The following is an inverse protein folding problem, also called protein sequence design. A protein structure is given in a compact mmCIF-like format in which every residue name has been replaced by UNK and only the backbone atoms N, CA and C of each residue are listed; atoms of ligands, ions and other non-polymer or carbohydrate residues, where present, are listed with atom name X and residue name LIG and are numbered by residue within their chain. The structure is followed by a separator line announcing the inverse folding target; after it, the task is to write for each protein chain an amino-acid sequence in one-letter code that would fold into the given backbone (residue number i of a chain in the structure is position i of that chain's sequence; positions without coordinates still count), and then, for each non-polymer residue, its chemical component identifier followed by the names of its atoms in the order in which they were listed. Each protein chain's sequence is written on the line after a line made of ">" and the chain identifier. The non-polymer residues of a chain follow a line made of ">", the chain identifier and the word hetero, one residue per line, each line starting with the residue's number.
data_IF_537745115807
#
_entry.id   IF_537745115807
#
_cell.length_a   1.000
_cell.length_b   1.000
_cell.length_c   1.000
_cell.angle_alpha   90.00
_cell.angle_beta   90.00
_cell.angle_gamma   90.00
#
_symmetry.space_group_name_H-M   'P 1'
#
loop_
_entity.id
_entity.type
_entity.pdbx_description
1 polymer ?
#
# COMPACT_ATOMS: atom_id res chain seq x y z
N UNK A 1 11.44 28.34 8.31
CA UNK A 1 9.99 27.11 8.00
C UNK A 1 9.58 26.78 8.85
N UNK A 2 8.38 26.66 8.92
CA UNK A 2 7.73 25.76 10.20
C UNK A 2 7.60 24.14 9.85
N UNK A 3 8.08 23.44 10.57
CA UNK A 3 8.38 22.20 10.56
C UNK A 3 7.35 20.95 11.11
N UNK A 4 6.36 22.18 11.67
CA UNK A 4 5.02 21.82 12.72
C UNK A 4 4.21 20.37 12.05
N UNK A 5 4.30 20.93 10.75
CA UNK A 5 2.76 20.18 10.18
C UNK A 5 3.72 18.61 9.22
N UNK A 6 5.16 18.44 9.28
CA UNK A 6 6.06 17.26 8.48
C UNK A 6 5.73 16.18 9.63
N UNK A 7 6.05 15.32 9.04
CA UNK A 7 5.80 13.78 9.95
C UNK A 7 6.91 12.45 8.87
N UNK A 8 7.34 11.43 10.39
CA UNK A 8 8.19 10.87 9.75
C UNK A 8 7.43 9.36 9.03
N UNK A 9 5.94 9.47 9.56
CA UNK A 9 5.10 8.23 9.15
C UNK A 9 4.25 8.93 7.90
N UNK A 10 3.87 7.75 7.16
CA UNK A 10 3.24 8.07 6.19
C UNK A 10 1.61 8.12 6.39
N UNK A 11 0.99 9.04 6.44
CA UNK A 11 -0.70 9.56 6.86
C UNK A 11 -0.96 10.01 5.32
N UNK A 12 -2.10 9.34 5.39
CA UNK A 12 -3.49 9.52 4.11
C UNK A 12 -3.67 11.24 3.93
N UNK A 13 -3.77 11.78 2.94
CA UNK A 13 -4.05 13.14 2.86
C UNK A 13 -5.60 13.41 3.15
N UNK A 14 -5.86 13.86 4.40
CA UNK A 14 -7.16 14.69 4.86
C UNK A 14 -7.95 15.77 3.61
N UNK A 15 -8.64 15.06 2.83
CA UNK A 15 -9.93 15.59 2.00
C UNK A 15 -11.13 15.80 2.77
N UNK A 16 -11.19 16.88 2.64
CA UNK A 16 -12.65 17.41 3.06
C UNK A 16 -13.94 17.18 2.48
N UNK A 17 -13.82 16.47 1.76
CA UNK A 17 -14.65 16.43 0.59
C UNK A 17 -15.35 14.78 0.88
N UNK A 18 -14.28 14.29 0.67
CA UNK A 18 -14.24 12.50 0.78
C UNK A 18 -14.54 12.29 2.57
N UNK A 19 -14.01 13.34 3.40
CA UNK A 19 -14.32 12.93 4.54
C UNK A 19 -15.61 13.35 5.40
N UNK A 20 -16.97 14.86 4.43
CA UNK A 20 -17.82 14.73 4.78
C UNK A 20 -18.81 13.91 4.08
N UNK A 21 -18.47 13.10 2.93
CA UNK A 21 -19.25 12.10 2.34
C UNK A 21 -19.16 10.97 3.30
N UNK A 22 -18.12 10.58 3.77
CA UNK A 22 -17.66 9.43 4.54
C UNK A 22 -18.67 9.17 5.93
N UNK A 23 -18.49 10.60 6.68
CA UNK A 23 -19.93 10.85 7.58
C UNK A 23 -21.07 10.72 7.25
N UNK A 24 -21.30 11.51 6.29
CA UNK A 24 -22.73 11.40 6.00
C UNK A 24 -23.54 9.98 5.68
N UNK A 25 -22.37 9.13 5.00
CA UNK A 25 -22.46 7.72 4.84
C UNK A 25 -22.83 7.34 5.67
N UNK A 26 -21.79 6.85 6.97
CA UNK A 26 -21.10 6.43 8.14
C UNK A 26 -22.71 6.43 9.20
N UNK A 27 -22.99 7.91 9.03
CA UNK A 27 -24.53 8.49 9.33
C UNK A 27 -25.94 7.83 9.38
N UNK A 28 -25.49 7.92 7.80
CA UNK A 28 -27.21 7.16 7.33
C UNK A 28 -27.07 5.63 7.77
N UNK A 29 -25.86 5.08 7.84
CA UNK A 29 -25.78 3.51 8.94
C UNK A 29 -26.08 3.12 10.12
N UNK A 30 -25.57 4.53 10.78
CA UNK A 30 -25.81 4.40 12.43
C UNK A 30 -27.57 4.49 12.36
N UNK A 31 -28.39 5.69 11.72
CA UNK A 31 -29.45 5.51 11.85
C UNK A 31 -30.60 4.71 10.73
N UNK A 32 -29.79 3.64 10.07
CA UNK A 32 -30.54 2.63 9.48
C UNK A 32 -29.94 1.26 9.90
N UNK A 33 -30.26 0.54 10.84
CA UNK A 33 -29.64 -0.44 11.33
C UNK A 33 -30.18 -1.86 10.53
N UNK A 34 -30.55 -2.01 9.28
CA UNK A 34 -30.41 -2.77 8.33
C UNK A 34 -29.43 -2.55 7.49
N UNK A 35 -29.12 -1.28 7.32
CA UNK A 35 -28.15 -1.20 6.51
C UNK A 35 -26.29 -1.45 7.19
N UNK A 36 -25.99 -1.35 8.59
CA UNK A 36 -24.89 -1.88 9.42
C UNK A 36 -25.07 -3.16 9.01
N UNK A 37 -25.91 -3.96 9.32
CA UNK A 37 -26.33 -5.53 9.05
C UNK A 37 -26.17 -6.00 7.94
N UNK A 38 -26.20 -5.19 6.87
CA UNK A 38 -26.14 -5.35 5.48
C UNK A 38 -24.83 -5.98 5.26
N UNK A 39 -24.85 -7.27 4.81
CA UNK A 39 -23.29 -8.22 4.18
C UNK A 39 -22.96 -7.46 2.74
N UNK A 40 -22.18 -7.04 2.26
CA UNK A 40 -21.55 -6.82 1.23
C UNK A 40 -21.12 -8.06 -0.14
N UNK A 41 -21.72 -8.08 -1.23
CA UNK A 41 -21.39 -8.70 -1.86
C UNK A 41 -19.82 -8.38 -2.13
N UNK A 42 -19.43 -9.40 -1.58
CA UNK A 42 -17.61 -9.89 -1.98
C UNK A 42 -17.29 -9.99 -3.22
N UNK A 43 -17.82 -10.16 -3.76
CA UNK A 43 -17.35 -10.57 -5.06
C UNK A 43 -17.53 -9.33 -6.53
N UNK A 44 -18.85 -8.81 -6.06
CA UNK A 44 -19.01 -7.08 -6.12
C UNK A 44 -17.11 -6.01 -5.90
N UNK A 45 -17.22 -6.70 -4.40
CA UNK A 45 -16.31 -5.85 -4.07
C UNK A 45 -14.69 -5.47 -4.91
N UNK A 46 -14.52 -6.89 -4.81
CA UNK A 46 -13.38 -7.60 -5.27
C UNK A 46 -13.36 -6.79 -6.82
N UNK A 47 -14.17 -7.35 -7.42
CA UNK A 47 -14.36 -7.24 -8.93
C UNK A 47 -13.97 -5.73 -9.29
N UNK A 48 -14.59 -4.89 -8.46
CA UNK A 48 -15.31 -3.28 -8.33
C UNK A 48 -13.74 -2.55 -8.50
N UNK A 49 -12.76 -3.03 -7.12
CA UNK A 49 -11.71 -2.69 -6.64
C UNK A 49 -10.60 -3.04 -7.95
N UNK A 50 -10.45 -4.27 -8.49
CA UNK A 50 -9.55 -4.79 -9.26
C UNK A 50 -9.96 -4.00 -10.37
N UNK A 51 -11.68 -3.33 -10.97
CA UNK A 51 -11.60 -1.93 -11.95
C UNK A 51 -10.97 -1.01 -11.72
N UNK A 52 -11.08 -0.40 -10.72
CA UNK A 52 -10.37 0.56 -9.76
C UNK A 52 -9.18 1.03 -10.10
N UNK A 53 -8.22 -0.59 -10.22
CA UNK A 53 -7.10 -0.74 -10.29
C UNK A 53 -6.44 -0.67 -11.40
N UNK A 54 -6.95 -1.03 -12.02
CA UNK A 54 -6.99 -1.10 -13.73
C UNK A 54 -7.16 -0.01 -14.83
N UNK A 55 -8.07 0.77 -14.21
CA UNK A 55 -8.55 2.31 -14.32
C UNK A 55 -7.35 3.23 -13.35
N UNK A 56 -6.88 3.16 -12.94
CA UNK A 56 -5.97 3.86 -12.02
C UNK A 56 -4.61 4.74 -12.96
N UNK A 57 -4.62 6.44 -13.23
CA UNK A 57 -3.97 6.85 -14.15
C UNK A 57 -2.24 6.48 -14.33
N UNK A 58 -2.01 6.38 -12.72
CA UNK A 58 -0.69 6.84 -12.90
C UNK A 58 0.09 5.72 -12.48
N UNK A 59 -0.41 4.41 -12.23
CA UNK A 59 0.37 3.43 -12.01
C UNK A 59 -0.72 1.94 -12.22
N UNK A 60 0.02 1.44 -13.35
CA UNK A 60 -0.36 -0.12 -13.88
C UNK A 60 0.46 -0.87 -13.43
N UNK A 61 -0.19 -2.37 -12.76
CA UNK A 61 0.62 -3.58 -12.64
C UNK A 61 0.15 -4.35 -13.61
N UNK A 62 1.21 -4.10 -14.78
CA UNK A 62 0.86 -5.45 -15.82
C UNK A 62 1.13 -6.82 -15.19
N UNK A 63 0.31 -7.92 -16.07
CA UNK A 63 -0.03 -9.29 -15.15
C UNK A 63 -0.68 -9.47 -14.24
N UNK A 64 -1.00 -8.74 -13.51
CA UNK A 64 -2.10 -8.54 -12.72
C UNK A 64 -3.46 -9.55 -12.62
N UNK A 65 -4.15 -9.96 -14.05
CA UNK A 65 -4.30 -10.93 -14.63
C UNK A 65 -4.13 -12.17 -14.11
N UNK A 66 -2.85 -12.33 -14.05
CA UNK A 66 -2.40 -13.96 -13.37
C UNK A 66 -2.37 -14.02 -12.08
N UNK A 67 -2.59 -13.19 -11.05
CA UNK A 67 -3.30 -13.23 -9.54
C UNK A 67 -4.64 -13.87 -9.70
N UNK A 68 -5.34 -14.94 -9.97
CA UNK A 68 -6.20 -15.51 -9.71
C UNK A 68 -7.13 -15.16 -8.69
N UNK A 69 -6.25 -15.41 -7.75
CA UNK A 69 -7.59 -15.79 -6.47
C UNK A 69 -6.99 -14.35 -5.41
N UNK A 70 -8.39 -13.87 -4.83
CA UNK A 70 -8.66 -12.67 -4.19
C UNK A 70 -8.78 -13.09 -2.61
N UNK A 71 -8.36 -12.12 -1.72
CA UNK A 71 -8.67 -12.13 -0.31
C UNK A 71 -8.85 -10.40 0.10
N UNK A 72 -9.92 -10.42 0.86
CA UNK A 72 -10.15 -9.34 1.01
C UNK A 72 -9.37 -9.17 2.44
N UNK A 73 -8.70 -7.76 2.75
CA UNK A 73 -7.81 -7.95 4.03
C UNK A 73 -8.17 -6.06 4.83
N UNK A 74 -8.36 -6.18 6.18
CA UNK A 74 -8.06 -4.97 6.71
C UNK A 74 -6.77 -4.47 6.45
N UNK A 75 -6.52 -3.94 5.53
CA UNK A 75 -5.03 -3.25 4.72
C UNK A 75 -4.10 -4.00 4.60
N UNK A 76 -3.00 -3.85 4.34
CA UNK A 76 -1.91 -4.63 3.57
C UNK A 76 -1.26 -5.59 4.80
N UNK A 77 -1.22 -4.91 6.38
CA UNK A 77 -0.75 -5.02 7.05
C UNK A 77 -1.60 -6.66 7.50
N UNK A 78 -2.79 -7.07 7.17
CA UNK A 78 -3.25 -8.44 7.16
C UNK A 78 -2.51 -8.93 6.32
N UNK A 79 -1.82 -9.30 4.71
CA UNK A 79 -1.18 -9.79 3.69
C UNK A 79 0.44 -10.16 4.11
N UNK A 80 0.95 -8.78 5.56
CA UNK A 80 2.17 -9.32 6.05
C UNK A 80 2.10 -10.37 7.43
N UNK A 81 0.82 -10.36 8.06
CA UNK A 81 0.29 -11.29 8.87
C UNK A 81 0.07 -12.94 8.40
N UNK A 82 -0.70 -12.93 7.21
CA UNK A 82 -1.13 -14.01 6.30
C UNK A 82 0.48 -14.48 5.70
N UNK A 83 1.49 -13.51 5.45
CA UNK A 83 2.86 -14.68 4.72
C UNK A 83 3.76 -14.52 5.89
N UNK A 84 3.37 -14.26 6.91
CA UNK A 84 4.30 -14.73 8.27
C UNK A 84 4.00 -15.77 8.66
N UNK A 85 2.68 -16.15 8.39
CA UNK A 85 1.87 -17.67 9.08
C UNK A 85 2.11 -18.93 7.96
N UNK A 86 2.92 -18.11 6.58
CA UNK A 86 2.74 -19.55 5.58
C UNK A 86 4.06 -19.92 5.71
N UNK A 87 5.26 -18.87 6.47
CA UNK A 87 6.52 -19.07 6.04
C UNK A 87 7.14 -19.46 7.98
N UNK A 88 8.21 -19.86 8.08
CA UNK A 88 9.12 -19.84 9.05
C UNK A 88 9.78 -17.86 9.60
N UNK A 89 9.17 -17.14 10.41
CA UNK A 89 9.91 -16.20 10.87
C UNK A 89 11.67 -15.99 9.97
N UNK A 90 12.04 -16.54 10.52
CA UNK A 90 13.47 -16.96 10.12
C UNK A 90 14.44 -16.83 8.97
N UNK A 91 12.95 -17.19 8.01
CA UNK A 91 13.12 -17.45 6.49
C UNK A 91 12.43 -16.08 5.77
N UNK A 92 11.89 -15.01 6.90
CA UNK A 92 11.69 -13.89 6.30
C UNK A 92 12.37 -12.94 6.34
N UNK A 93 12.28 -12.12 5.20
CA UNK A 93 13.75 -11.68 4.51
C UNK A 93 13.47 -9.63 3.61
N UNK A 94 13.79 -8.46 4.59
CA UNK A 94 13.28 -7.63 3.97
C UNK A 94 14.37 -6.58 3.82
N UNK A 95 14.39 -5.71 2.90
CA UNK A 95 15.69 -5.04 2.36
C UNK A 95 15.96 -3.93 3.70
N UNK A 96 16.66 -3.39 3.36
CA UNK A 96 16.96 -1.89 4.79
C UNK A 96 16.51 -0.29 3.75
N UNK A 97 15.44 0.13 5.33
CA UNK A 97 14.65 1.08 4.33
C UNK A 97 13.20 0.82 3.98
N UNK A 98 12.89 -0.74 4.06
CA UNK A 98 11.82 -1.41 4.34
C UNK A 98 10.75 -0.61 6.04
N UNK A 99 9.16 -1.37 5.50
CA UNK A 99 8.36 -0.82 6.47
C UNK A 99 9.20 -1.42 7.78
N UNK A 100 9.47 -0.57 9.01
CA UNK A 100 9.73 -0.70 10.12
C UNK A 100 9.02 -2.32 10.72
N UNK A 101 7.78 -2.33 10.36
CA UNK A 101 6.75 -3.17 10.89
C UNK A 101 7.66 -4.99 11.03
N UNK A 102 8.15 -4.92 9.61
CA UNK A 102 8.69 -6.33 9.17
C UNK A 102 9.87 -6.44 10.41
N UNK A 103 10.45 -5.54 10.38
CA UNK A 103 11.74 -5.78 11.24
C UNK A 103 11.22 -6.07 12.75
N UNK A 104 10.08 -4.81 13.67
CA UNK A 104 9.48 -5.24 14.74
C UNK A 104 9.25 -6.92 15.21
N UNK A 105 8.14 -7.27 14.10
CA UNK A 105 8.28 -8.57 14.35
C UNK A 105 9.04 -10.00 13.62
N UNK A 106 10.36 -9.91 13.59
CA UNK A 106 11.48 -10.79 13.75
C UNK A 106 12.08 -10.91 12.15
N UNK A 107 11.06 -9.93 11.44
CA UNK A 107 12.13 -10.02 9.27
C UNK A 107 13.55 -10.24 10.06
N UNK A 108 14.08 -10.58 9.02
CA UNK A 108 15.79 -10.36 8.61
C UNK A 108 15.83 -9.47 7.93
N UNK A 109 16.77 -8.16 8.35
CA UNK A 109 16.24 -7.15 7.54
C UNK A 109 18.07 -7.35 6.76
N UNK A 110 18.23 -7.19 5.33
CA UNK A 110 19.70 -7.38 4.58
C UNK A 110 19.57 -6.35 3.90
N UNK A 111 21.19 -5.91 4.43
CA UNK A 111 21.49 -4.91 3.15
C UNK A 111 21.48 -4.43 1.97
N UNK A 112 21.73 -5.53 1.33
CA UNK A 112 22.17 -6.48 -0.39
C UNK A 112 20.91 -7.38 -0.91
N UNK A 113 20.27 -7.54 -1.57
CA UNK A 113 19.18 -8.37 -2.03
C UNK A 113 20.31 -9.52 -2.56
N UNK A 114 21.40 -9.25 -2.86
CA UNK A 114 22.41 -10.82 -3.08
C UNK A 114 22.87 -11.60 -2.15
N UNK A 115 22.12 -10.90 -1.15
CA UNK A 115 22.26 -11.95 0.25
C UNK A 115 21.13 -12.59 0.49
N UNK A 116 20.02 -12.55 -0.04
CA UNK A 116 18.91 -13.47 0.17
C UNK A 116 19.10 -15.08 -0.17
N UNK A 117 19.35 -16.03 0.92
CA UNK A 117 19.31 -17.03 0.90
C UNK A 117 18.15 -18.22 -0.07
N UNK A 118 19.05 -19.25 -0.19
CA UNK A 118 18.10 -20.37 -0.57
C UNK A 118 17.38 -20.81 0.32
N UNK A 119 15.58 -20.63 0.03
CA UNK A 119 15.01 -20.75 1.23
C UNK A 119 14.17 -19.72 2.00
N UNK A 120 14.51 -18.54 1.64
CA UNK A 120 13.90 -17.38 2.06
C UNK A 120 13.04 -16.75 1.06
N UNK A 121 11.92 -15.89 2.05
CA UNK A 121 11.21 -15.44 1.40
C UNK A 121 11.26 -14.08 1.40
N UNK A 122 11.06 -13.04 0.72
CA UNK A 122 11.22 -11.45 0.72
C UNK A 122 9.84 -10.75 0.52
N UNK A 123 9.49 -9.42 1.20
CA UNK A 123 8.50 -9.19 0.99
C UNK A 123 9.23 -7.78 0.68
N UNK A 124 8.56 -7.06 -0.63
CA UNK A 124 9.34 -5.74 -1.29
C UNK A 124 8.25 -5.13 -1.53
N UNK A 125 8.22 -3.75 -0.79
CA UNK A 125 6.95 -2.48 -0.88
C UNK A 125 7.77 -1.98 -2.64
N UNK A 126 6.48 -1.57 -3.28
CA UNK A 126 6.52 -1.02 -4.32
C UNK A 126 5.39 -0.08 -4.38
N UNK A 127 5.14 0.96 -4.38
CA UNK A 127 7.20 1.89 -4.21
C UNK A 127 7.69 1.34 -2.83
N UNK A 128 8.73 1.36 -3.02
CA UNK A 128 10.24 1.59 -1.62
C UNK A 128 9.22 2.23 -1.09
N UNK A 129 9.21 1.69 0.49
CA UNK A 129 8.59 1.95 2.08
C UNK A 129 9.55 3.22 2.37
N UNK A 130 11.32 3.27 1.66
CA UNK A 130 12.11 4.54 2.17
C UNK A 130 11.96 5.56 1.30
N UNK A 131 11.90 5.19 0.48
CA UNK A 131 11.70 6.49 -0.31
C UNK A 131 10.33 7.28 -1.38
N UNK A 132 9.54 6.15 -1.04
CA UNK A 132 8.24 6.67 -2.00
C UNK A 132 8.31 6.47 -3.58
N UNK A 133 9.65 5.82 -3.97
CA UNK A 133 9.96 5.47 -5.79
C UNK A 133 10.28 3.97 -6.09
N UNK A 134 10.36 3.62 -6.87
CA UNK A 134 10.70 2.55 -7.29
C UNK A 134 12.08 2.27 -7.11
N UNK A 135 12.55 1.07 -5.88
CA UNK A 135 13.51 0.60 -5.35
C UNK A 135 14.74 0.58 -6.76
N UNK A 136 15.56 1.17 -6.84
CA UNK A 136 16.34 1.64 -7.73
C UNK A 136 17.21 0.29 -8.52
N UNK A 137 17.34 -0.81 -8.01
CA UNK A 137 17.40 -2.48 -8.37
C UNK A 137 16.14 -3.30 -8.00
N UNK A 138 15.31 -2.60 -8.39
CA UNK A 138 13.75 -3.31 -8.35
C UNK A 138 13.98 -4.80 -9.29
N UNK A 139 14.09 -4.72 -11.10
CA UNK A 139 14.77 -5.47 -11.78
C UNK A 139 15.30 -6.40 -11.33
N UNK A 140 16.94 -6.03 -10.95
CA UNK A 140 17.49 -6.60 -10.65
C UNK A 140 17.31 -7.58 -9.61
N UNK A 141 16.58 -7.48 -8.68
CA UNK A 141 16.03 -7.79 -7.50
C UNK A 141 14.84 -8.96 -8.13
N UNK A 142 13.86 -8.23 -9.07
CA UNK A 142 12.81 -9.34 -9.62
C UNK A 142 14.05 -10.75 -10.01
N UNK A 143 14.78 -10.56 -11.34
CA UNK A 143 15.48 -11.20 -11.46
C UNK A 143 16.50 -12.01 -10.78
N UNK A 144 16.90 -11.65 -9.32
CA UNK A 144 17.78 -12.50 -8.74
C UNK A 144 16.73 -13.61 -7.81
N UNK A 145 15.40 -13.38 -7.51
CA UNK A 145 14.71 -14.13 -6.86
C UNK A 145 13.84 -15.10 -7.76
N UNK A 146 13.73 -14.83 -8.96
CA UNK A 146 13.15 -15.81 -10.34
C UNK A 146 14.69 -16.04 -10.44
N UNK A 147 15.61 -16.47 -10.78
CA UNK A 147 17.00 -17.41 -10.23
C UNK A 147 17.29 -18.22 -9.77
N UNK A 148 17.24 -17.78 -8.60
CA UNK A 148 17.02 -18.62 -6.57
C UNK A 148 15.97 -18.97 -6.47
N UNK A 149 14.84 -19.31 -7.22
CA UNK A 149 13.64 -19.34 -6.69
C UNK A 149 12.87 -18.88 -5.35
N UNK A 150 13.38 -17.28 -4.92
CA UNK A 150 13.14 -17.31 -3.91
C UNK A 150 11.55 -15.99 -4.10
N UNK A 151 10.50 -16.66 -3.26
CA UNK A 151 9.16 -16.30 -3.19
C UNK A 151 9.30 -14.55 -2.57
N UNK A 152 8.34 -13.89 -3.45
CA UNK A 152 8.18 -12.17 -3.42
C UNK A 152 6.57 -12.10 -2.49
N UNK A 153 6.36 -11.52 -1.87
CA UNK A 153 5.23 -10.78 -1.42
C UNK A 153 5.69 -9.82 -1.83
N UNK A 154 4.82 -8.81 -2.93
CA UNK A 154 4.95 -7.54 -3.06
C UNK A 154 3.81 -6.64 -2.48
N UNK A 155 4.79 -5.59 -1.70
CA UNK A 155 3.46 -4.43 -1.05
C UNK A 155 3.36 -3.34 -1.59
N UNK A 156 2.08 -2.93 -2.56
CA UNK A 156 1.67 -2.39 -2.99
C UNK A 156 0.92 -0.84 -2.06
N UNK A 157 0.84 -0.98 -0.85
CA UNK A 157 0.44 0.17 0.06
C UNK A 157 -0.10 1.03 -0.46
N UNK A 158 1.58 2.16 -1.14
CA UNK A 158 1.36 3.30 -1.43
C UNK A 158 1.01 3.51 -3.32
N UNK A 159 0.85 1.84 -4.06
CA UNK A 159 0.29 2.36 -5.62
C UNK A 159 -0.31 3.03 -5.73
N UNK A 160 -2.05 3.22 -4.88
CA UNK A 160 -2.62 4.45 -5.51
C UNK A 160 -2.46 5.72 -5.19
N UNK A 161 -1.66 5.84 -4.78
CA UNK A 161 -1.07 7.30 -4.24
C UNK A 161 -0.11 8.00 -5.17
N UNK A 162 0.69 6.96 -6.32
CA UNK A 162 2.18 7.31 -6.63
C UNK A 162 2.02 7.40 -8.15
N UNK A 163 2.41 7.57 -8.34
CA UNK A 163 2.94 7.65 -10.11
C UNK A 163 4.65 6.77 -10.26
N UNK A 164 4.13 5.72 -10.77
CA UNK A 164 5.52 4.69 -10.98
C UNK A 164 5.37 4.11 -12.45
N UNK A 165 4.20 4.39 -13.04
CA UNK A 165 3.88 4.09 -14.71
C UNK A 165 3.55 2.70 -14.50
N UNK A 166 4.11 1.50 -15.55
CA UNK A 166 3.73 0.76 -16.06
C UNK A 166 4.57 -0.21 -15.30
N UNK A 167 4.70 -1.46 -14.25
CA UNK A 167 5.36 -2.15 -13.62
C UNK A 167 5.01 -3.79 -13.87
N UNK A 168 5.52 -4.19 -14.41
CA UNK A 168 5.53 -5.83 -14.91
C UNK A 168 5.69 -6.38 -13.77
N UNK A 169 4.54 -7.55 -12.84
CA UNK A 169 4.36 -8.11 -12.17
C UNK A 169 4.31 -9.64 -12.43
N UNK A 170 4.36 -10.02 -13.64
CA UNK A 170 4.26 -11.28 -14.06
C UNK A 170 5.38 -12.37 -13.76
N UNK A 171 6.20 -11.87 -13.29
CA UNK A 171 7.84 -13.13 -12.66
C UNK A 171 7.01 -13.79 -11.98
N UNK A 172 7.12 -15.09 -12.10
CA UNK A 172 6.77 -16.31 -11.32
C UNK A 172 7.76 -16.04 -9.75
N UNK A 173 8.32 -15.76 -9.28
CA UNK A 173 8.78 -15.02 -8.40
C UNK A 173 7.66 -14.67 -7.47
N UNK A 174 7.53 -13.55 -7.90
CA UNK A 174 6.31 -12.66 -7.28
C UNK A 174 4.82 -13.72 -7.33
N UNK A 175 4.54 -13.94 -5.86
CA UNK A 175 3.48 -15.35 -5.11
C UNK A 175 2.04 -13.92 -4.86
N UNK A 176 2.25 -12.79 -4.39
CA UNK A 176 1.59 -12.31 -4.10
C UNK A 176 1.89 -11.02 -3.86
N UNK A 177 0.56 -10.09 -3.82
CA UNK A 177 0.88 -8.67 -4.11
C UNK A 177 -0.08 -7.99 -3.35
N UNK A 178 -0.31 -7.13 -2.26
CA UNK A 178 -1.48 -6.33 -1.67
C UNK A 178 -1.09 -5.02 -1.81
N UNK A 179 -2.70 -4.39 -1.94
CA UNK A 179 -3.10 -3.51 -2.51
C UNK A 179 -3.93 -2.79 -1.13
N UNK A 180 -3.93 -1.85 -0.82
CA UNK A 180 -4.72 -0.89 0.08
C UNK A 180 -5.19 0.42 -0.43
N UNK A 181 -6.67 0.77 0.15
CA UNK A 181 -7.05 2.34 -0.11
C UNK A 181 -6.58 3.21 1.20
N UNK A 182 -5.90 2.94 2.63
CA UNK A 182 -5.94 3.85 3.22
C UNK A 182 -4.96 4.65 3.13
N UNK A 183 -4.33 4.79 2.07
CA UNK A 183 -3.48 5.94 1.56
C UNK A 183 -3.98 6.91 0.62
N UNK A 184 -5.31 6.29 0.07
CA UNK A 184 -6.04 6.95 -0.96
C UNK A 184 -7.70 7.84 -0.33
N UNK A 185 -8.35 7.46 0.32
CA UNK A 185 -9.05 7.55 1.30
C UNK A 185 -8.50 7.39 2.67
N UNK A 186 -8.99 8.68 3.51
CA UNK A 186 -8.62 8.93 4.54
C UNK A 186 -10.04 8.57 5.67
N UNK A 187 -10.49 7.06 5.53
CA UNK A 187 -11.33 6.47 5.77
C UNK A 187 -11.06 6.40 7.25
N UNK A 188 -9.93 6.59 8.39
CA UNK A 188 -9.97 6.08 9.97
C UNK A 188 -9.53 4.61 9.81
N UNK A 189 -10.50 4.07 10.90
CA UNK A 189 -10.26 2.78 11.05
C UNK A 189 -10.80 1.92 10.26
N UNK A 190 -11.33 2.55 8.88
CA UNK A 190 -12.46 1.75 8.14
C UNK A 190 -11.41 1.40 6.90
N UNK A 191 -10.22 0.26 7.46
CA UNK A 191 -9.49 -0.36 6.33
C UNK A 191 -9.73 -0.95 5.65
N UNK A 192 -9.42 -0.89 4.10
CA UNK A 192 -9.55 -1.99 3.49
C UNK A 192 -8.46 -2.51 2.18
N UNK A 193 -7.98 -3.66 2.16
CA UNK A 193 -7.20 -3.52 0.96
C UNK A 193 -7.42 -4.94 0.29
N UNK A 194 -7.00 -5.46 -0.88
CA UNK A 194 -6.98 -6.50 -1.40
C UNK A 194 -5.56 -7.40 -1.38
N UNK A 195 -5.29 -8.76 -1.49
CA UNK A 195 -4.35 -9.38 -1.55
C UNK A 195 -4.84 -10.10 -2.86
N UNK A 196 -3.94 -9.79 -3.86
CA UNK A 196 -3.90 -11.32 -5.30
C UNK A 196 -2.65 -12.24 -5.18
N UNK A 197 -3.34 -13.62 -5.02
CA UNK A 197 -2.28 -14.76 -5.14
C UNK A 197 -2.58 -15.19 -6.50
N UNK A 198 -1.42 -15.75 -6.74
CA UNK A 198 -0.56 -16.25 -7.71
C UNK A 198 -1.36 -18.19 -7.86
N UNK A 199 -1.56 -18.48 -6.75
CA UNK A 199 -1.68 -19.97 -6.41
C UNK A 199 -2.90 -19.91 -5.64
N UNK A 200 -3.86 -20.79 -5.60
CA UNK A 200 -4.53 -20.69 -4.18
C UNK A 200 -3.95 -21.60 -2.87
N UNK A 201 -3.86 -20.48 -2.15
CA UNK A 201 -3.04 -20.76 -0.68
C UNK A 201 -4.25 -20.56 0.56
N UNK A 202 -3.66 -21.72 1.42
CA UNK A 202 -5.04 -22.17 2.28
C UNK A 202 -3.90 -21.54 3.55
N UNK A 203 -4.45 -20.71 3.69
CA UNK A 203 -4.39 -19.44 5.08
C UNK A 203 -5.26 -19.01 6.15
N UNK A 204 -4.60 -18.27 7.18
CA UNK A 204 -6.09 -17.95 7.86
C UNK A 204 -6.81 -17.05 7.57
N UNK A 205 -6.03 -16.07 6.01
CA UNK A 205 -6.90 -14.39 5.64
C UNK A 205 -7.52 -15.46 4.39
N UNK A 206 -7.59 -16.41 3.64
CA UNK A 206 -7.96 -17.16 3.15
C UNK A 206 -9.50 -18.04 3.74
N UNK A 207 -9.37 -18.61 4.92
CA UNK A 207 -10.16 -18.99 5.39
C UNK A 207 -11.26 -18.12 6.15
N UNK A 208 -11.11 -16.81 6.81
CA UNK A 208 -12.03 -15.66 6.60
C UNK A 208 -12.46 -15.24 5.55
N UNK A 209 -11.92 -15.13 4.45
CA UNK A 209 -12.86 -14.98 3.43
C UNK A 209 -13.47 -15.74 3.09
N UNK A 210 -13.64 -16.95 3.06
CA UNK A 210 -14.61 -18.21 2.83
C UNK A 210 -15.50 -18.24 3.46
N UNK A 211 -15.21 -17.58 5.28
CA UNK A 211 -16.32 -18.05 5.70
C UNK A 211 -17.26 -16.35 6.12
N UNK A 212 -17.14 -15.78 5.13
CA UNK A 212 -17.18 -14.20 5.12
C UNK A 212 -16.90 -13.62 6.32
N UNK A 213 -16.16 -13.70 7.22
CA UNK A 213 -15.57 -12.75 8.31
C UNK A 213 -14.47 -11.87 8.23
N UNK A 214 -15.43 -10.92 7.49
CA UNK A 214 -15.15 -10.00 6.59
C UNK A 214 -15.64 -8.45 7.24
N UNK A 215 -14.77 -7.14 7.34
CA UNK A 215 -15.43 -6.10 7.20
C UNK A 215 -16.66 -5.57 6.24
N UNK A 216 -17.85 -6.24 6.30
CA UNK A 216 -18.88 -5.64 5.30
C UNK A 216 -18.90 -3.98 4.87
N UNK A 217 -18.89 -3.50 6.47
CA UNK A 217 -18.95 -2.15 6.52
C UNK A 217 -18.38 -1.13 5.43
N UNK A 218 -16.67 -1.71 5.89
CA UNK A 218 -15.59 -1.06 5.19
C UNK A 218 -15.72 -1.50 3.79
N UNK A 219 -16.10 -2.94 3.41
CA UNK A 219 -16.60 -2.92 1.87
C UNK A 219 -17.72 -1.92 0.96
N UNK A 220 -18.92 -1.83 2.36
CA UNK A 220 -19.71 -1.04 1.22
C UNK A 220 -19.38 -0.02 1.49
N UNK A 221 -18.83 0.96 2.63
CA UNK A 221 -18.62 2.63 2.50
C UNK A 221 -17.57 2.77 1.48
N UNK A 222 -16.53 1.50 1.03
CA UNK A 222 -15.20 1.62 -0.37
C UNK A 222 -16.19 1.88 -1.42
N UNK A 223 -17.39 0.37 -1.58
CA UNK A 223 -18.09 0.79 -2.84
C UNK A 223 -18.97 2.31 -3.41
N UNK A 224 -19.28 2.45 -2.00
CA UNK A 224 -20.09 4.24 -2.27
C UNK A 224 -19.09 5.28 -2.22
N UNK A 225 -17.64 4.70 -1.99
CA UNK A 225 -16.62 6.20 -2.65
C UNK A 225 -16.37 5.65 -3.97
N UNK A 226 -15.85 4.33 -4.42
CA UNK A 226 -15.83 4.52 -5.84
C UNK A 226 -16.64 5.12 -6.65
N UNK A 227 -17.83 5.16 -6.48
CA UNK A 227 -19.12 5.74 -7.23
C UNK A 227 -18.86 6.94 -7.31
N UNK A 228 -18.13 7.97 -6.20
CA UNK A 228 -18.16 9.06 -6.52
C UNK A 228 -16.22 9.56 -6.77
N UNK A 229 -15.46 8.58 -6.27
CA UNK A 229 -14.41 8.77 -5.92
C UNK A 229 -13.28 8.32 -6.66
N UNK A 230 -12.92 7.90 -7.75
CA UNK A 230 -12.21 7.27 -8.47
C UNK A 230 -10.69 6.88 -7.82
N UNK A 231 -10.09 5.96 -8.27
CA UNK A 231 -8.37 6.22 -7.16
C UNK A 231 -7.68 7.07 -7.19
N UNK A 232 -8.06 7.29 -9.04
CA UNK A 232 -7.18 8.84 -9.41
C UNK A 232 -7.50 10.44 -8.65
N UNK A 233 -8.48 10.06 -8.31
CA UNK A 233 -9.11 11.85 -7.87
C UNK A 233 -8.21 12.22 -6.62
N UNK A 234 -7.37 11.65 -5.20
CA UNK A 234 -6.60 11.97 -4.73
C UNK A 234 -5.40 12.45 -5.47
N UNK A 235 -4.81 11.58 -6.47
CA UNK A 235 -3.90 12.23 -7.02
C UNK A 235 -3.98 13.21 -7.55
N UNK A 236 -4.59 12.86 -8.42
CA UNK A 236 -4.53 14.57 -9.45
C UNK A 236 -5.55 15.63 -8.89
N UNK A 237 -5.84 15.85 -7.44
CA UNK A 237 -6.56 16.77 -6.64
C UNK A 237 -5.51 17.33 -6.29
N UNK A 238 -4.26 16.86 -5.37
CA UNK A 238 -3.51 17.36 -4.82
C UNK A 238 -1.86 17.45 -5.71
N UNK A 239 -1.95 16.84 -6.22
CA UNK A 239 -0.46 16.71 -7.38
C UNK A 239 0.29 18.03 -7.63
N UNK A 240 -0.17 19.09 -8.00
CA UNK A 240 0.24 20.52 -7.89
C UNK A 240 0.41 21.19 -6.70
N UNK A 241 -0.16 20.66 -5.18
CA UNK A 241 -0.06 21.21 -4.26
C UNK A 241 1.35 20.34 -3.57
N UNK A 242 1.60 19.05 -3.47
CA UNK A 242 2.46 18.46 -3.54
C UNK A 242 3.85 18.91 -4.18
N UNK A 243 4.12 19.51 -5.36
CA UNK A 243 5.27 19.91 -6.18
C UNK A 243 5.02 20.88 -5.24
N UNK A 244 4.36 22.47 -5.15
CA UNK A 244 4.84 23.44 -4.53
C UNK A 244 5.30 23.12 -3.09
N UNK A 245 4.72 22.23 -2.47
CA UNK A 245 5.35 21.90 -0.83
C UNK A 245 6.53 21.30 -1.03
N UNK A 246 7.01 20.67 -1.41
CA UNK A 246 8.37 20.09 -1.96
C UNK A 246 9.23 21.09 -2.62
N UNK A 247 8.78 21.82 -3.29
CA UNK A 247 9.49 22.93 -3.82
C UNK A 247 9.61 24.09 -2.68
N UNK A 248 8.76 24.52 -2.28
CA UNK A 248 8.76 25.51 -0.81
C UNK A 248 9.87 25.14 0.34
N UNK A 249 9.83 23.50 0.89
CA UNK A 249 10.90 22.88 1.94
C UNK A 249 12.27 22.59 1.27
N UNK A 250 12.91 23.23 -0.30
CA UNK A 250 14.09 22.39 -0.87
C UNK A 250 14.20 20.58 -0.82
N UNK A 251 12.72 19.89 -0.96
CA UNK A 251 12.60 18.57 -1.12
C UNK A 251 12.65 18.15 -2.30
N UNK A 252 13.57 17.24 -2.80
CA UNK A 252 13.10 16.11 -4.19
C UNK A 252 11.77 15.38 -3.87
N UNK A 253 10.85 15.85 -4.82
CA UNK A 253 9.70 15.15 -5.08
C UNK A 253 9.73 13.63 -5.26
N UNK A 254 9.28 12.45 -4.72
CA UNK A 254 8.74 11.14 -4.83
C UNK A 254 7.94 10.66 -5.75
N UNK A 255 8.03 9.78 -6.45
CA UNK A 255 6.72 8.89 -6.92
C UNK A 255 5.27 9.07 -6.33
N UNK A 256 5.38 9.09 -4.79
CA UNK A 256 4.59 8.98 -4.07
C UNK A 256 3.86 10.41 -3.58
N UNK A 257 2.90 10.62 -4.07
CA UNK A 257 2.52 11.89 -3.48
C UNK A 257 2.30 12.26 -2.34
N UNK A 258 3.15 11.86 -1.36
CA UNK A 258 2.86 12.13 0.55
C UNK A 258 3.98 12.24 0.64
N UNK A 259 5.38 11.98 -0.14
CA UNK A 259 6.52 12.33 0.01
C UNK A 259 7.73 13.31 -0.44
N UNK A 260 8.06 14.31 -0.08
CA UNK A 260 9.31 14.80 0.24
C UNK A 260 10.61 14.24 0.24
N UNK A 261 11.61 14.12 -0.15
CA UNK A 261 12.82 13.53 0.04
C UNK A 261 14.09 14.53 -0.03
N UNK A 262 14.96 14.27 0.75
CA UNK A 262 16.18 15.32 0.77
C UNK A 262 17.54 14.32 1.24
N UNK A 263 19.00 14.59 0.73
CA UNK A 263 20.15 14.03 1.66
C UNK A 263 20.34 15.17 2.43
N UNK A 264 19.92 15.96 2.51
CA UNK A 264 20.42 17.25 3.41
C UNK A 264 20.63 17.19 5.15
N UNK A 265 21.97 17.06 5.58
CA UNK A 265 21.33 16.63 7.41
C UNK A 265 20.37 17.77 7.75
N UNK A 266 20.16 18.97 7.35
CA UNK A 266 18.52 19.60 8.06
C UNK A 266 17.67 18.84 8.01
N UNK A 267 17.59 17.62 7.25
CA UNK A 267 15.97 16.77 7.36
C UNK A 267 16.32 15.62 8.32
N UNK A 268 17.72 15.21 8.76
CA UNK A 268 18.22 14.21 9.68
C UNK A 268 17.11 13.75 10.25
N UNK A 269 16.33 14.59 10.77
CA UNK A 269 14.83 13.04 12.17
C UNK A 269 14.26 13.00 11.17
N UNK A 270 13.94 12.95 10.06
CA UNK A 270 13.34 12.48 8.86
C UNK A 270 14.18 10.85 8.00
N UNK A 271 15.31 10.53 8.65
CA UNK A 271 15.67 9.52 8.37
C UNK A 271 15.65 8.39 8.34
N UNK A 272 15.66 7.53 6.79
CA UNK A 272 14.82 6.36 6.53
C UNK A 272 16.37 5.05 6.63
N UNK A 273 16.88 4.50 7.92
CA UNK A 273 18.05 3.93 7.99
C UNK A 273 19.06 4.39 7.10
N UNK A 274 19.32 5.69 7.32
CA UNK A 274 20.81 6.23 6.61
C UNK A 274 20.23 6.52 5.35
N UNK A 275 19.39 5.54 4.35
CA UNK A 275 19.14 5.85 2.91
C UNK A 275 18.89 6.98 2.21
N UNK A 276 17.72 7.98 2.96
CA UNK A 276 17.72 9.06 2.84
C UNK A 276 16.77 9.70 4.10
N UNK A 277 16.59 11.02 3.43
CA UNK A 277 15.44 11.64 4.89
C UNK A 277 14.07 11.83 3.98
N UNK A 278 13.36 10.90 4.20
CA UNK A 278 11.87 10.87 3.87
C UNK A 278 11.09 11.68 4.68
N UNK A 279 10.52 13.04 4.24
CA UNK A 279 9.55 13.69 4.32
C UNK A 279 8.16 13.67 4.27
N UNK A 280 7.01 13.05 5.33
CA UNK A 280 5.70 12.96 5.23
C UNK A 280 5.04 14.49 5.06
N UNK A 281 4.55 14.98 3.80
CA UNK A 281 4.19 16.47 3.77
C UNK A 281 2.10 16.34 3.48
N UNK A 282 1.94 15.35 3.96
CA UNK A 282 0.11 14.97 3.70
C UNK A 282 -0.18 16.12 4.53
N UNK A 283 -0.04 16.26 5.61
CA UNK A 283 -0.77 17.38 6.37
C UNK A 283 -0.44 19.03 5.60
N UNK A 284 0.33 19.21 5.14
CA UNK A 284 0.30 20.15 4.40
C UNK A 284 -0.25 20.94 3.45
N UNK A 285 -0.69 19.49 2.42
CA UNK A 285 -1.46 19.41 1.45
C UNK A 285 -2.79 19.65 1.81
N UNK A 286 -3.21 19.79 3.10
CA UNK A 286 -4.57 19.81 3.49
C UNK A 286 -4.57 21.09 3.66
N UNK A 287 -4.22 22.48 3.31
CA UNK A 287 -4.76 23.33 3.72
C UNK A 287 -4.32 24.38 2.40
#
# INVERSE_FOLDING_TARGET
>A
MDKNHLQTGARPIFDKEIYNYVREVSAACWNDPTTIMALCDVDLFKNTYKTQLNEYKHSTLLGLDKFAYTSVLDGVTGAFLDWYAQYNIENLVVLKGEYPFHKRNGCTVLEHFTDIKHGQTLILSMPFSATGNIHDDYFSIIEYCRNNKIDILLDCAYLNISNIGDIDVDALCVKSIATSLSKVYATGMNKIGIKFDREEIHTPVKQLNDWLYLNHFSMNLHLKLFNNYNLSYVYDKYLQRSIEACTSFGLDRSNTLLFGLSNDKLWSEFSREGLCNRVCISKILQY
#
